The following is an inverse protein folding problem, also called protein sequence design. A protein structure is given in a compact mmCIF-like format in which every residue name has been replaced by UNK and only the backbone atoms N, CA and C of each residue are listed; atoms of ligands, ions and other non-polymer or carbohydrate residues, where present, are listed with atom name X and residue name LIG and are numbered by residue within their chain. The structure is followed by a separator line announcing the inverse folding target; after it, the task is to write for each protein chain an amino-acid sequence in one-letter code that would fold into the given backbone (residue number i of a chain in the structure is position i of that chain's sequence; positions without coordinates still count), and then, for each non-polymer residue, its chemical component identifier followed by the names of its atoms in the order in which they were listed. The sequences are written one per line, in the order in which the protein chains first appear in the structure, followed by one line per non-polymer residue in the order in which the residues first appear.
data_IF_675393270990
#
_entry.id   IF_675393270990
#
_cell.length_a   1.000
_cell.length_b   1.000
_cell.length_c   1.000
_cell.angle_alpha   90.00
_cell.angle_beta   90.00
_cell.angle_gamma   90.00
#
_symmetry.space_group_name_H-M   'P 1'
#
loop_
_entity.id
_entity.type
_entity.pdbx_description
1 polymer ?
#
# COMPACT_ATOMS: atom_id res chain seq x y z
N UNK A 1 10.73 3.31 -16.93
CA UNK A 1 10.32 4.25 -15.56
C UNK A 1 11.01 3.16 -14.18
N UNK A 2 12.38 3.47 -14.32
CA UNK A 2 13.28 3.11 -13.17
C UNK A 2 12.97 3.33 -11.64
N UNK A 3 12.82 2.38 -10.73
CA UNK A 3 12.23 3.17 -9.55
C UNK A 3 13.85 3.07 -8.51
N UNK A 4 14.55 3.99 -7.79
CA UNK A 4 15.47 4.28 -7.57
C UNK A 4 15.83 4.05 -5.95
N UNK A 5 15.01 3.35 -5.31
CA UNK A 5 15.14 3.09 -4.14
C UNK A 5 14.74 4.56 -3.20
N UNK A 6 14.93 5.65 -3.38
CA UNK A 6 14.75 7.23 -3.43
C UNK A 6 13.31 7.34 -2.61
N UNK A 7 12.46 6.69 -2.67
CA UNK A 7 10.78 7.16 -2.67
C UNK A 7 10.28 6.01 -1.35
N UNK A 8 10.90 5.78 0.12
CA UNK A 8 10.18 5.29 0.75
C UNK A 8 9.48 6.08 1.54
N UNK A 9 8.08 5.78 2.50
CA UNK A 9 7.50 7.22 3.06
C UNK A 9 8.03 6.53 4.37
N UNK A 10 8.49 7.06 5.67
CA UNK A 10 8.61 7.00 6.66
C UNK A 10 7.72 6.37 7.35
N UNK A 11 8.03 5.98 8.42
CA UNK A 11 6.10 5.51 9.01
C UNK A 11 5.58 7.21 10.06
N UNK A 12 6.69 8.03 10.07
CA UNK A 12 5.98 9.37 11.08
C UNK A 12 5.32 9.99 9.58
N UNK A 13 6.30 9.72 8.36
CA UNK A 13 5.37 10.87 7.33
C UNK A 13 4.13 9.93 7.02
N UNK A 14 4.45 8.67 6.79
CA UNK A 14 2.88 8.21 6.26
C UNK A 14 1.94 8.62 7.63
N UNK A 15 2.31 8.49 8.58
CA UNK A 15 0.69 9.15 9.65
C UNK A 15 0.30 10.73 9.40
N UNK A 16 1.28 11.51 9.15
CA UNK A 16 1.26 12.66 8.94
C UNK A 16 0.40 13.30 7.52
N UNK A 17 0.93 12.10 6.22
CA UNK A 17 0.29 12.22 5.42
C UNK A 17 -1.12 11.93 4.70
N UNK A 18 -1.55 10.54 6.03
CA UNK A 18 -3.22 10.84 6.26
C UNK A 18 -3.55 11.75 6.67
N UNK A 19 -3.01 12.46 7.92
CA UNK A 19 -3.60 13.46 8.89
C UNK A 19 -3.45 14.67 8.02
N UNK A 20 -2.77 15.01 7.24
CA UNK A 20 -2.78 16.20 6.46
C UNK A 20 -3.08 16.13 5.03
N UNK A 21 -4.25 14.57 4.75
CA UNK A 21 -5.08 14.85 3.47
C UNK A 21 -6.44 15.20 4.18
N UNK A 22 -7.08 16.23 3.16
CA UNK A 22 -8.64 16.30 2.95
C UNK A 22 -8.77 14.93 3.60
N UNK A 23 -10.38 14.99 4.52
CA UNK A 23 -11.02 13.90 5.41
C UNK A 23 -11.63 13.11 4.07
N UNK A 24 -12.04 13.18 3.01
CA UNK A 24 -12.48 12.41 1.59
C UNK A 24 -11.29 11.90 1.35
N UNK A 25 -9.74 12.24 1.61
CA UNK A 25 -9.08 11.30 0.60
C UNK A 25 -8.09 10.34 1.58
N UNK A 26 -8.45 11.33 3.28
CA UNK A 26 -7.73 10.53 4.34
C UNK A 26 -7.68 8.84 4.28
N UNK A 27 -9.29 8.32 3.73
CA UNK A 27 -9.63 6.88 3.61
C UNK A 27 -8.85 6.02 2.71
N UNK A 28 -9.02 7.20 1.25
CA UNK A 28 -8.26 6.33 0.22
C UNK A 28 -6.78 6.13 0.39
N UNK A 29 -5.80 7.08 0.56
CA UNK A 29 -4.25 7.13 1.44
C UNK A 29 -4.40 5.99 2.02
N UNK A 30 -5.52 6.00 3.52
CA UNK A 30 -4.89 4.80 4.11
C UNK A 30 -5.19 3.60 3.90
N UNK A 31 -6.46 3.47 2.86
CA UNK A 31 -6.65 2.26 2.37
C UNK A 31 -5.47 1.74 0.92
N UNK A 32 -4.70 3.08 0.62
CA UNK A 32 -3.85 2.85 -0.43
C UNK A 32 -2.00 2.14 0.19
N UNK A 33 -2.06 2.80 1.75
CA UNK A 33 -0.89 2.14 2.32
C UNK A 33 -1.05 0.57 3.02
N UNK A 34 -2.57 0.08 3.14
CA UNK A 34 -2.53 -1.12 3.91
C UNK A 34 -3.09 -1.65 2.94
N UNK A 35 -3.19 -1.87 1.55
CA UNK A 35 -3.01 -2.36 0.44
C UNK A 35 -2.40 -2.52 -0.77
N UNK A 36 -2.38 -2.91 -1.90
CA UNK A 36 -1.45 -2.63 -2.59
C UNK A 36 -2.17 -2.55 -3.97
N UNK A 37 -3.11 -2.42 -4.14
CA UNK A 37 -4.31 -1.70 -5.20
C UNK A 37 -3.86 -0.39 -5.98
N UNK A 38 -4.04 -0.26 -7.29
CA UNK A 38 -3.66 0.79 -7.89
C UNK A 38 -4.70 1.69 -7.94
N UNK A 39 -4.38 3.31 -7.64
CA UNK A 39 -5.30 4.30 -7.98
C UNK A 39 -6.53 4.03 -8.45
N UNK A 40 -6.54 3.42 -9.59
CA UNK A 40 -7.70 3.47 -10.11
C UNK A 40 -8.73 2.57 -9.85
N UNK A 41 -8.16 1.26 -9.31
CA UNK A 41 -9.26 0.18 -8.47
C UNK A 41 -9.58 0.82 -7.23
N UNK A 42 -9.14 1.18 -6.63
CA UNK A 42 -9.47 2.38 -4.98
C UNK A 42 -10.66 2.85 -5.41
N UNK A 43 -10.46 4.30 -6.44
CA UNK A 43 -11.26 4.99 -6.74
C UNK A 43 -12.73 4.34 -7.31
N UNK A 44 -12.14 3.36 -7.92
CA UNK A 44 -13.81 2.44 -8.77
C UNK A 44 -14.43 1.56 -7.76
N UNK A 45 -13.55 1.15 -6.63
CA UNK A 45 -14.12 -0.03 -6.16
C UNK A 45 -15.69 0.46 -5.46
N UNK A 46 -16.42 -1.16 -5.98
CA UNK A 46 -17.80 -0.96 -5.62
C UNK A 46 -18.19 -2.17 -4.35
N UNK A 47 -19.20 -2.15 -3.58
CA UNK A 47 -19.69 -2.61 -2.64
C UNK A 47 -19.71 -4.27 -3.41
N UNK A 48 -20.26 -4.24 -4.29
CA UNK A 48 -20.20 -6.07 -5.00
C UNK A 48 -18.89 -6.34 -4.85
N UNK A 49 -18.14 -5.69 -5.60
CA UNK A 49 -16.64 -6.39 -5.09
C UNK A 49 -16.14 -6.82 -3.93
N UNK A 50 -16.40 -6.52 -2.90
CA UNK A 50 -15.94 -6.40 -1.74
C UNK A 50 -16.66 -7.45 -1.00
N UNK A 51 -15.91 -8.92 -0.21
CA UNK A 51 -16.40 -9.51 0.41
C UNK A 51 -15.80 -9.46 1.90
N UNK A 52 -16.72 -9.00 2.40
CA UNK A 52 -16.19 -8.50 4.37
C UNK A 52 -16.08 -9.94 5.09
N UNK A 53 -17.07 -11.34 4.50
CA UNK A 53 -17.08 -12.23 5.23
C UNK A 53 -15.08 -12.95 5.19
N UNK A 54 -15.18 -12.77 3.73
CA UNK A 54 -14.12 -13.62 3.68
C UNK A 54 -12.83 -12.40 3.36
N UNK A 55 -12.98 -11.20 3.96
CA UNK A 55 -11.90 -10.03 4.22
C UNK A 55 -10.90 -10.18 2.53
N UNK A 56 -11.72 -10.40 1.79
CA UNK A 56 -11.64 -9.39 -0.04
C UNK A 56 -12.03 -8.97 -1.02
N UNK A 57 -11.53 -8.20 -1.49
CA UNK A 57 -11.90 -7.04 -2.37
C UNK A 57 -11.37 -7.71 -3.53
N UNK A 58 -12.01 -7.78 -4.80
CA UNK A 58 -12.13 -8.39 -6.10
C UNK A 58 -11.86 -7.06 -7.29
N UNK A 59 -11.05 -6.95 -7.79
CA UNK A 59 -10.62 -6.05 -8.73
C UNK A 59 -11.09 -6.94 -10.44
N UNK A 60 -12.07 -6.63 -10.78
CA UNK A 60 -12.41 -6.78 -12.11
C UNK A 60 -11.49 -7.12 -13.14
N UNK A 61 -11.31 -7.83 -13.96
CA UNK A 61 -10.27 -8.28 -14.98
C UNK A 61 -10.28 -7.01 -16.05
N UNK A 62 -11.70 -6.47 -16.38
CA UNK A 62 -11.44 -5.03 -17.03
C UNK A 62 -10.88 -3.44 -16.47
N UNK A 63 -10.96 -3.97 -14.99
CA UNK A 63 -9.64 -2.89 -14.53
C UNK A 63 -8.46 -3.31 -14.06
N UNK A 64 -7.81 -4.37 -14.21
CA UNK A 64 -6.25 -5.13 -14.22
C UNK A 64 -5.88 -4.65 -15.59
N UNK A 65 -4.74 -4.69 -15.44
CA UNK A 65 -3.64 -4.44 -16.86
C UNK A 65 -3.20 -5.46 -17.47
N UNK A 66 -3.77 -6.89 -16.58
CA UNK A 66 -3.48 -7.95 -16.85
C UNK A 66 -4.92 -8.45 -17.66
N UNK A 67 -5.93 -8.02 -17.50
CA UNK A 67 -7.14 -8.69 -17.87
C UNK A 67 -7.57 -10.16 -16.71
N UNK A 68 -7.48 -9.94 -16.01
CA UNK A 68 -7.27 -10.64 -14.99
C UNK A 68 -7.78 -10.69 -13.44
N UNK A 69 -8.64 -11.16 -12.71
CA UNK A 69 -9.59 -10.85 -11.72
C UNK A 69 -8.34 -11.29 -10.80
N UNK A 70 -8.53 -10.06 -9.69
CA UNK A 70 -6.99 -10.00 -8.85
C UNK A 70 -7.95 -10.11 -7.63
N UNK A 71 -8.24 -10.79 -6.63
CA UNK A 71 -8.39 -11.45 -5.26
C UNK A 71 -6.94 -10.35 -4.16
N UNK A 72 -7.92 -9.66 -3.83
CA UNK A 72 -6.52 -8.77 -2.77
C UNK A 72 -7.24 -9.11 -1.17
N UNK A 73 -6.50 -9.50 -0.81
CA UNK A 73 -6.88 -9.96 0.92
C UNK A 73 -6.97 -8.32 1.66
N UNK A 74 -7.62 -7.99 2.63
CA UNK A 74 -8.07 -6.84 3.50
C UNK A 74 -7.64 -7.28 4.37
N UNK A 75 -6.23 -6.70 5.08
CA UNK A 75 -6.12 -6.70 6.86
C UNK A 75 -7.10 -5.90 7.25
N UNK A 76 -7.03 -5.99 8.88
CA UNK A 76 -8.20 -5.04 9.67
C UNK A 76 -8.33 -3.54 9.60
N UNK A 77 -6.68 -2.96 9.14
CA UNK A 77 -6.85 -1.77 8.66
C UNK A 77 -7.82 -1.44 7.57
N UNK A 78 -7.96 -2.50 6.50
CA UNK A 78 -8.48 -2.16 5.13
C UNK A 78 -10.14 -2.44 5.81
N UNK A 79 -9.94 -3.65 6.47
CA UNK A 79 -11.78 -3.69 6.55
C UNK A 79 -12.08 -2.86 7.32
N UNK A 80 -11.46 -2.57 8.42
CA UNK A 80 -11.77 -0.80 9.10
C UNK A 80 -12.36 0.09 8.38
N UNK A 81 -11.76 0.53 6.88
CA UNK A 81 -11.66 1.85 6.53
C UNK A 81 -13.22 1.64 5.62
N UNK A 82 -13.24 0.59 5.15
CA UNK A 82 -14.11 -0.63 4.42
C UNK A 82 -15.56 -0.14 4.89
N UNK A 83 -15.39 -0.01 6.91
CA UNK A 83 -16.67 -0.24 7.62
C UNK A 83 -17.29 1.34 7.65
N UNK A 84 -15.99 2.06 7.93
CA UNK A 84 -15.92 3.06 8.28
C UNK A 84 -16.77 4.12 7.07
N UNK A 85 -16.76 3.80 5.95
CA UNK A 85 -16.99 4.33 4.57
C UNK A 85 -18.80 3.50 3.86
N UNK A 86 -19.45 2.43 4.85
CA UNK A 86 -20.21 1.97 4.42
C UNK A 86 -21.52 3.00 4.47
N UNK A 87 -22.92 2.65 4.15
CA UNK A 87 -23.56 3.38 4.29
C UNK A 87 -23.57 5.38 3.41
N UNK A 88 -22.35 5.42 3.05
CA UNK A 88 -22.27 6.75 2.82
C UNK A 88 -22.90 6.81 1.25
N UNK A 89 -22.83 5.63 0.42
CA UNK A 89 -23.32 5.12 -1.00
C UNK A 89 -23.52 4.40 -1.15
N UNK A 90 -24.66 3.81 -2.33
CA UNK A 90 -24.95 2.80 -1.97
C UNK A 90 -24.44 1.71 -3.17
N UNK A 91 -23.31 1.96 -4.65
CA UNK A 91 -22.55 1.44 -4.81
C UNK A 91 -21.25 1.61 -4.70
N UNK A 92 -20.91 3.23 -4.82
CA UNK A 92 -19.00 3.14 -5.11
C UNK A 92 -18.88 3.06 -3.36
N UNK A 93 -17.65 2.92 -3.42
CA UNK A 93 -17.15 2.78 -1.72
C UNK A 93 -16.80 3.93 -1.67
N UNK A 94 -15.83 4.90 -2.44
CA UNK A 94 -14.66 6.13 -2.20
C UNK A 94 -15.74 6.78 -2.87
N UNK A 95 -15.99 8.20 -1.69
CA UNK A 95 -17.36 9.33 -2.58
C UNK A 95 -16.34 10.14 -2.40
N UNK A 96 -16.90 11.63 -2.91
CA UNK A 96 -17.07 12.75 -2.18
C UNK A 96 -18.42 13.27 -2.06
N UNK A 97 -18.39 14.02 -1.15
CA UNK A 97 -19.80 14.82 -0.94
C UNK A 97 -19.68 16.15 -1.79
N UNK A 98 -21.07 16.68 -1.70
CA UNK A 98 -21.53 17.68 -2.42
C UNK A 98 -20.35 19.14 -2.41
N UNK A 99 -19.85 19.02 -3.65
CA UNK A 99 -18.91 20.53 -3.46
C UNK A 99 -20.24 21.80 -4.18
N UNK A 100 -20.21 23.27 -3.44
CA UNK A 100 -20.40 24.39 -3.95
C UNK A 100 -19.65 24.53 -4.91
N UNK A 101 -19.62 24.51 -6.33
CA UNK A 101 -18.96 25.46 -7.73
C UNK A 101 -18.77 27.22 -7.79
N UNK A 102 -17.85 27.44 -7.87
CA UNK A 102 -17.72 28.31 -8.41
C UNK A 102 -18.55 29.66 -9.12
N UNK A 103 -19.35 28.78 -9.94
CA UNK A 103 -20.83 29.23 -11.05
C UNK A 103 -21.61 28.73 -9.80
N UNK A 104 -21.72 29.29 -8.76
CA UNK A 104 -22.71 28.68 -8.01
C UNK A 104 -24.22 27.16 -8.24
N UNK A 105 -23.31 26.62 -8.97
CA UNK A 105 -23.90 25.05 -9.26
C UNK A 105 -23.39 24.30 -8.29
N UNK A 106 -24.60 23.05 -7.68
CA UNK A 106 -23.74 22.00 -6.47
C UNK A 106 -23.56 21.07 -7.39
N UNK A 107 -22.41 20.07 -6.93
CA UNK A 107 -22.51 18.73 -7.30
C UNK A 107 -23.47 18.24 -6.98
N UNK A 108 -23.58 16.60 -7.35
CA UNK A 108 -24.68 15.84 -6.59
C UNK A 108 -24.36 15.39 -5.23
N UNK A 109 -25.29 15.45 -4.49
CA UNK A 109 -24.69 15.09 -3.05
C UNK A 109 -23.97 14.03 -2.54
N UNK A 110 -23.83 13.13 -3.29
CA UNK A 110 -22.50 12.76 -3.34
C UNK A 110 -22.00 11.75 -4.51
N UNK A 111 -20.62 12.06 -5.04
CA UNK A 111 -20.12 10.83 -5.87
C UNK A 111 -19.08 10.61 -6.38
N UNK A 112 -18.78 9.65 -7.08
CA UNK A 112 -17.97 9.00 -7.22
C UNK A 112 -16.32 10.26 -7.16
N UNK A 113 -15.36 9.34 -6.33
CA UNK A 113 -14.41 10.04 -6.15
C UNK A 113 -13.13 9.96 -7.64
N UNK A 114 -13.05 11.34 -7.52
CA UNK A 114 -11.90 11.87 -8.35
C UNK A 114 -10.39 12.38 -8.06
N UNK A 115 -9.71 11.51 -7.34
CA UNK A 115 -8.48 12.28 -7.29
C UNK A 115 -7.44 13.38 -8.57
N UNK A 116 -7.78 14.12 -8.29
CA UNK A 116 -6.58 15.75 -9.20
C UNK A 116 -5.53 15.07 -8.09
N UNK A 117 -4.51 14.64 -8.96
CA UNK A 117 -3.19 14.31 -8.59
C UNK A 117 -2.51 15.72 -8.38
N UNK A 118 -3.08 16.99 -8.88
CA UNK A 118 -2.27 18.27 -8.77
C UNK A 118 -2.42 19.05 -7.48
N UNK A 119 -3.28 19.07 -7.01
CA UNK A 119 -3.79 19.80 -6.01
C UNK A 119 -4.07 19.48 -4.70
N UNK A 120 -4.80 18.57 -4.22
CA UNK A 120 -5.30 18.46 -2.69
C UNK A 120 -3.80 17.09 -2.52
N UNK A 121 -3.18 16.39 -3.26
CA UNK A 121 -2.28 15.02 -2.96
C UNK A 121 -1.13 15.81 -2.71
N UNK A 122 -0.94 16.97 -3.75
CA UNK A 122 0.51 17.30 -3.61
C UNK A 122 0.63 18.58 -2.17
N UNK A 123 -0.47 19.00 -2.13
CA UNK A 123 -0.71 19.56 -0.64
C UNK A 123 -0.56 19.18 0.67
N UNK A 124 -1.02 18.01 0.01
CA UNK A 124 -1.04 16.94 1.77
C UNK A 124 0.77 16.28 1.86
N UNK A 125 0.94 15.80 0.56
CA UNK A 125 2.60 15.69 0.65
C UNK A 125 3.54 16.80 1.14
N UNK A 126 3.18 18.30 0.95
CA UNK A 126 3.74 19.36 0.90
C UNK A 126 3.40 19.72 2.73
N UNK A 127 2.80 19.20 3.53
CA UNK A 127 2.18 19.63 4.49
C UNK A 127 2.99 18.43 5.41
N UNK A 128 3.23 16.98 4.73
CA UNK A 128 3.69 16.29 5.34
C UNK A 128 5.11 16.09 5.47
N UNK A 129 5.64 17.08 4.84
CA UNK A 129 6.84 16.94 4.16
C UNK A 129 7.54 16.00 3.87
N UNK A 130 7.41 15.61 2.67
CA UNK A 130 7.34 14.62 1.66
C UNK A 130 7.29 15.16 0.33
N UNK A 131 8.41 14.89 -0.29
CA UNK A 131 8.81 15.38 -1.33
C UNK A 131 9.07 14.64 -2.87
N UNK A 132 8.08 14.93 -3.86
CA UNK A 132 8.33 14.02 -5.31
C UNK A 132 8.09 12.84 -5.32
N UNK A 133 7.08 12.50 -4.16
CA UNK A 133 5.86 11.77 -4.27
C UNK A 133 5.06 11.50 -4.89
N UNK A 134 4.23 10.67 -5.91
CA UNK A 134 3.46 10.47 -6.44
C UNK A 134 2.81 9.28 -5.60
N UNK A 135 1.21 9.74 -6.00
CA UNK A 135 0.05 8.68 -5.46
C UNK A 135 0.27 7.38 -5.51
N UNK A 136 0.98 7.06 -6.63
CA UNK A 136 1.19 5.47 -7.06
C UNK A 136 2.35 4.95 -6.37
N UNK A 137 3.38 5.93 -5.47
CA UNK A 137 4.51 5.81 -4.75
C UNK A 137 4.03 5.00 -3.53
N UNK A 138 2.47 4.75 -2.81
CA UNK A 138 2.08 4.46 -1.22
C UNK A 138 2.01 2.87 -1.98
N UNK A 139 2.09 2.18 -3.10
CA UNK A 139 1.88 0.88 -3.84
C UNK A 139 3.58 0.44 -3.44
N UNK A 140 4.46 1.50 -3.66
CA UNK A 140 6.28 0.85 -3.71
C UNK A 140 5.87 1.08 -2.21
N UNK A 141 6.02 1.71 -1.12
CA UNK A 141 5.48 2.11 0.40
C UNK A 141 5.01 0.76 1.10
N UNK A 142 4.05 -0.28 0.22
CA UNK A 142 3.18 -1.21 1.34
C UNK A 142 4.42 -1.91 0.94
N UNK A 143 4.92 -2.15 -0.73
CA UNK A 143 6.22 -3.14 -0.58
C UNK A 143 7.15 -3.28 0.35
N UNK A 144 7.89 -2.02 0.08
CA UNK A 144 9.28 -2.14 0.54
C UNK A 144 8.96 -1.85 2.10
N UNK A 145 8.10 -2.16 2.34
CA UNK A 145 7.42 -2.84 4.21
C UNK A 145 7.70 -4.19 4.44
N UNK A 146 6.63 -4.82 3.63
CA UNK A 146 6.56 -6.10 3.43
C UNK A 146 7.94 -7.06 3.53
N UNK A 147 8.50 -6.66 2.67
CA UNK A 147 10.18 -7.76 2.14
C UNK A 147 10.88 -7.84 3.63
N UNK A 148 11.22 -6.78 4.36
CA UNK A 148 11.72 -6.78 5.39
C UNK A 148 11.22 -7.74 6.32
N UNK A 149 9.60 -7.50 6.32
CA UNK A 149 9.22 -8.77 7.32
C UNK A 149 8.99 -10.32 6.76
N UNK A 150 9.98 -10.51 5.62
CA UNK A 150 10.36 -12.08 5.72
C UNK A 150 9.37 -12.40 4.65
N UNK A 151 8.67 -11.59 3.17
CA UNK A 151 7.50 -11.96 2.77
C UNK A 151 8.46 -12.24 1.43
N UNK A 152 8.07 -13.81 1.03
CA UNK A 152 8.74 -13.85 -0.13
C UNK A 152 8.20 -12.70 -1.58
N UNK A 153 9.10 -12.81 -2.51
CA UNK A 153 9.25 -11.84 -3.66
C UNK A 153 7.68 -12.38 -4.44
N UNK A 154 7.47 -13.64 -4.63
CA UNK A 154 6.38 -14.63 -5.12
C UNK A 154 4.99 -14.29 -4.77
N UNK A 155 4.95 -13.88 -3.69
CA UNK A 155 3.52 -13.72 -2.65
C UNK A 155 3.39 -12.08 -2.56
N UNK A 156 4.52 -11.55 -2.94
CA UNK A 156 4.42 -9.66 -3.14
C UNK A 156 3.82 -9.75 -4.41
N UNK A 157 4.84 -10.54 -5.56
CA UNK A 157 4.49 -10.49 -6.43
C UNK A 157 2.92 -10.79 -7.12
N UNK A 158 1.99 -11.79 -6.69
CA UNK A 158 0.75 -12.15 -6.31
C UNK A 158 -0.14 -11.30 -5.57
N UNK A 159 0.49 -11.08 -4.42
CA UNK A 159 -0.35 -9.71 -4.09
C UNK A 159 -0.97 -8.22 -4.57
N UNK A 160 0.47 -8.32 -5.32
CA UNK A 160 -0.04 -6.90 -5.99
C UNK A 160 -0.39 -7.35 -7.47
N UNK A 161 -0.45 -8.46 -7.92
CA UNK A 161 -0.71 -8.73 -9.24
C UNK A 161 0.45 -7.43 -10.48
N UNK A 162 1.52 -8.13 -10.10
CA UNK A 162 2.66 -7.43 -11.00
C UNK A 162 3.03 -8.64 -12.26
N UNK A 163 2.91 -8.21 -13.15
CA UNK A 163 2.53 -9.00 -14.39
C UNK A 163 3.87 -9.57 -14.36
N UNK A 164 5.05 -8.94 -13.97
CA UNK A 164 6.59 -10.22 -14.35
C UNK A 164 7.24 -10.13 -12.90
N UNK A 165 7.77 -10.85 -12.72
CA UNK A 165 9.12 -11.15 -11.58
C UNK A 165 9.91 -9.66 -11.57
N UNK A 166 10.24 -9.35 -13.05
CA UNK A 166 11.05 -8.25 -12.72
C UNK A 166 10.55 -7.13 -12.22
N UNK A 167 9.24 -7.01 -12.18
CA UNK A 167 8.85 -6.10 -11.51
C UNK A 167 9.39 -5.80 -10.23
N UNK A 168 9.07 -7.08 -9.74
CA UNK A 168 9.30 -7.01 -8.30
C UNK A 168 10.35 -7.35 -7.71
N UNK A 169 11.48 -7.69 -8.86
CA UNK A 169 12.76 -7.83 -8.07
C UNK A 169 13.40 -6.87 -8.12
N UNK A 170 12.80 -5.47 -8.30
CA UNK A 170 13.36 -4.24 -7.75
C UNK A 170 13.29 -4.20 -6.28
N UNK A 171 12.58 -4.39 -5.29
CA UNK A 171 12.72 -4.72 -3.86
C UNK A 171 13.32 -5.85 -3.35
N UNK A 172 14.21 -6.80 -4.31
CA UNK A 172 14.61 -8.11 -3.98
C UNK A 172 16.02 -7.59 -2.66
N UNK A 173 16.68 -6.70 -3.14
CA UNK A 173 17.40 -5.85 -2.18
C UNK A 173 17.23 -5.40 -0.54
N UNK A 174 15.49 -5.23 -0.20
CA UNK A 174 15.36 -4.78 0.86
C UNK A 174 14.85 -6.22 2.21
N UNK A 175 15.29 -7.73 1.17
CA UNK A 175 14.97 -8.68 2.22
C UNK A 175 15.95 -9.22 3.08
N UNK A 176 15.77 -8.48 4.48
CA UNK A 176 17.03 -8.76 4.97
C UNK A 176 17.24 -10.29 5.49
N UNK A 177 18.18 -11.15 5.71
CA UNK A 177 18.95 -12.35 5.83
C UNK A 177 17.67 -13.59 5.55
N UNK A 178 16.30 -13.44 4.45
CA UNK A 178 15.57 -14.73 4.31
C UNK A 178 16.51 -15.68 3.74
N UNK A 179 17.48 -15.60 3.14
CA UNK A 179 18.17 -16.77 2.42
C UNK A 179 18.53 -17.92 3.86
N UNK A 180 19.14 -17.20 4.80
CA UNK A 180 19.40 -17.73 6.12
C UNK A 180 18.21 -18.59 6.71
N UNK A 181 17.08 -17.70 6.70
CA UNK A 181 15.75 -18.33 7.37
C UNK A 181 15.25 -19.53 6.55
N UNK A 182 15.56 -19.62 5.67
CA UNK A 182 14.95 -20.18 4.32
C UNK A 182 16.17 -21.71 4.34
N UNK A 183 17.17 -21.22 4.70
CA UNK A 183 18.49 -22.24 4.37
C UNK A 183 18.22 -23.33 6.12
N UNK A 184 17.57 -22.55 6.82
CA UNK A 184 17.71 -23.26 8.09
C UNK A 184 16.22 -24.46 8.24
N UNK A 185 15.49 -23.84 7.29
CA UNK A 185 14.46 -24.90 6.89
C UNK A 185 14.97 -26.36 6.42
N UNK A 186 16.53 -26.90 6.25
CA UNK A 186 16.71 -28.17 5.83
C UNK A 186 17.66 -28.36 7.22
N UNK A 187 17.71 -27.66 8.36
CA UNK A 187 18.59 -27.86 9.66
C UNK A 187 17.45 -28.88 10.66
N UNK A 188 16.09 -28.87 10.23
CA UNK A 188 15.07 -29.26 10.76
C UNK A 188 15.17 -30.95 10.33
N UNK A 189 16.13 -31.54 9.36
CA UNK A 189 15.80 -32.98 8.89
C UNK A 189 17.35 -33.25 10.18
N UNK A 190 18.22 -32.60 10.46
CA UNK A 190 19.08 -33.07 11.41
C UNK A 190 19.11 -32.63 13.02
N UNK A 191 17.83 -31.39 13.24
CA UNK A 191 17.57 -31.16 14.64
C UNK A 191 18.57 -30.34 15.10
N UNK A 192 19.37 -30.08 14.02
CA UNK A 192 20.63 -28.68 14.63
C UNK A 192 19.71 -27.05 14.73
N UNK A 193 19.86 -26.71 15.82
CA UNK A 193 20.14 -25.22 16.32
C UNK A 193 20.70 -24.41 16.87
N UNK A 194 21.54 -23.98 15.79
CA UNK A 194 22.52 -22.95 16.08
C UNK A 194 21.94 -21.76 16.37
N UNK A 195 22.36 -21.25 17.33
CA UNK A 195 21.46 -19.88 18.02
C UNK A 195 22.44 -18.76 16.97
N UNK A 196 21.63 -17.56 16.54
CA UNK A 196 21.89 -16.64 15.93
C UNK A 196 22.80 -15.84 16.30
N UNK A 197 24.40 -15.93 15.91
CA UNK A 197 24.86 -14.97 16.59
C UNK A 197 25.03 -13.52 16.42
N UNK A 198 24.34 -13.09 17.26
CA UNK A 198 24.27 -11.52 17.40
C UNK A 198 25.73 -10.63 17.35
N UNK A 199 25.92 -10.47 15.81
CA UNK A 199 27.32 -9.73 15.90
C UNK A 199 26.56 -7.91 16.18
N UNK A 200 26.89 -8.21 17.70
CA UNK A 200 26.90 -6.55 18.93
C UNK A 200 28.07 -6.14 17.81
N UNK A 201 28.00 -4.82 17.19
CA UNK A 201 29.44 -4.16 16.60
C UNK A 201 29.86 -3.53 18.33
N UNK A 202 30.76 -4.19 18.74
CA UNK A 202 31.90 -3.69 19.40
C UNK A 202 32.41 -2.47 18.39
N UNK A 203 32.57 -0.92 18.41
CA UNK A 203 33.23 0.04 18.76
C UNK A 203 33.86 0.09 19.44
N UNK A 204 35.08 -0.34 20.37
CA UNK A 204 35.49 0.60 21.58
C UNK A 204 37.33 0.57 21.16
N UNK A 205 37.55 1.52 21.16
CA UNK A 205 38.73 2.24 20.78
C UNK A 205 39.48 1.61 20.30
N UNK A 206 40.11 1.98 19.36
CA UNK A 206 41.69 1.71 19.03
C UNK A 206 42.58 3.55 18.96
N UNK A 207 42.48 3.62 20.35
CA UNK A 207 43.33 4.74 20.59
C UNK A 207 44.91 4.50 20.30
N UNK A 208 45.83 5.58 19.03
CA UNK A 208 46.70 5.70 19.26
C UNK A 208 47.09 6.88 20.38
#
# INVERSE_FOLDING_TARGET
MRWNGTRDLQKNQAKRLIDESPELLKSVVKFALVTVLRKSNIINLEWQQIDMQRQVARVNPEDSKSNRAIGVALNDTASKVLRDQTGKHHKCVCTYKAAKRADGTSTPAVRKMHIDSKTAWLSACRRAGVENFRFHDLRHTWASRLIPSGVPLSVLQEMGGWESREMVRRYAHLAPNHLTEHARKIDDIFGDNVPLWNYRRNKEGVTD
#
